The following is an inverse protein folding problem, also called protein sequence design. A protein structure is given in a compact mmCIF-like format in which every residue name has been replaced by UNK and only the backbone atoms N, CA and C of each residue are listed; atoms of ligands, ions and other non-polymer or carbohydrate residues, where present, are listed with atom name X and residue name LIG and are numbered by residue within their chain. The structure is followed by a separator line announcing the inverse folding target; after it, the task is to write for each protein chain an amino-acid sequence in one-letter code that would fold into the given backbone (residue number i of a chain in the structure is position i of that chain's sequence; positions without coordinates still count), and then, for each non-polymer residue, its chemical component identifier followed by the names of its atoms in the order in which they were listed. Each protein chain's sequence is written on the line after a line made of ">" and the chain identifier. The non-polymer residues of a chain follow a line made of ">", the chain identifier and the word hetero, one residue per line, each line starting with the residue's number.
data_IF_238728518540
#
_entry.id   IF_238728518540
#
_cell.length_a   1.000
_cell.length_b   1.000
_cell.length_c   1.000
_cell.angle_alpha   90.00
_cell.angle_beta   90.00
_cell.angle_gamma   90.00
#
_symmetry.space_group_name_H-M   'P 1'
#
loop_
_entity.id
_entity.type
_entity.pdbx_description
1 polymer ?
#
# COMPACT_ATOMS: atom_id res chain seq x y z
N UNK A 1 -46.60 22.08 19.38
CA UNK A 1 -46.08 21.82 20.27
C UNK A 1 -45.11 20.60 19.73
N UNK A 2 -44.30 20.54 18.89
CA UNK A 2 -43.23 19.86 18.75
C UNK A 2 -42.17 19.23 19.00
N UNK A 3 -41.85 19.04 20.49
CA UNK A 3 -40.58 18.52 21.16
C UNK A 3 -39.73 18.29 19.86
N UNK A 4 -38.74 18.88 20.20
CA UNK A 4 -37.58 18.69 19.64
C UNK A 4 -36.25 17.60 20.55
N UNK A 5 -36.51 16.60 20.24
CA UNK A 5 -35.73 15.25 20.50
C UNK A 5 -34.03 16.02 20.14
N UNK A 6 -33.31 16.04 21.22
CA UNK A 6 -31.73 15.83 20.70
C UNK A 6 -31.30 14.93 20.70
N UNK A 7 -30.60 14.43 19.83
CA UNK A 7 -29.71 13.63 19.66
C UNK A 7 -28.55 13.50 21.10
N UNK A 8 -28.23 12.49 21.96
CA UNK A 8 -27.27 12.42 22.79
C UNK A 8 -26.11 12.44 21.90
N UNK A 9 -24.78 12.59 22.23
CA UNK A 9 -23.45 12.34 21.39
C UNK A 9 -22.90 10.77 21.65
N UNK A 10 -22.60 10.03 20.58
CA UNK A 10 -22.33 8.87 20.57
C UNK A 10 -20.73 8.92 21.17
N UNK A 11 -20.34 8.21 22.34
CA UNK A 11 -19.34 7.94 22.91
C UNK A 11 -18.59 6.88 22.10
N UNK A 12 -17.64 7.20 20.88
CA UNK A 12 -16.52 6.05 20.43
C UNK A 12 -16.13 5.49 21.13
N UNK A 13 -16.38 4.15 21.73
CA UNK A 13 -15.25 3.42 22.56
C UNK A 13 -13.47 3.64 21.96
N UNK A 14 -12.78 3.81 23.17
CA UNK A 14 -11.46 3.75 22.87
C UNK A 14 -10.94 2.22 22.53
N UNK A 15 -10.35 1.88 21.48
CA UNK A 15 -9.69 0.74 21.01
C UNK A 15 -8.65 0.38 21.74
N UNK A 16 -8.08 -0.46 23.05
CA UNK A 16 -6.53 -0.57 23.20
C UNK A 16 -5.91 -0.59 22.11
N UNK A 17 -5.33 0.06 22.30
CA UNK A 17 -3.75 0.07 21.18
C UNK A 17 -3.16 -1.31 21.68
N UNK A 18 -2.92 -2.15 21.28
CA UNK A 18 -2.45 -3.59 21.55
C UNK A 18 -1.44 -3.39 20.53
N UNK A 19 -0.15 -3.88 21.58
CA UNK A 19 1.37 -3.73 20.51
C UNK A 19 1.69 -4.52 19.15
N UNK A 20 2.24 -3.55 18.31
CA UNK A 20 2.72 -3.49 16.96
C UNK A 20 3.02 -4.72 16.66
N UNK A 21 3.05 -5.54 15.96
CA UNK A 21 2.99 -6.85 15.63
C UNK A 21 4.79 -7.15 15.22
N UNK A 22 5.56 -7.84 15.79
CA UNK A 22 6.86 -7.88 15.26
C UNK A 22 7.08 -8.15 14.32
N UNK A 23 7.39 -6.97 13.46
CA UNK A 23 8.20 -7.47 11.69
C UNK A 23 8.62 -9.18 11.46
N UNK A 24 8.21 -10.05 10.78
CA UNK A 24 8.20 -11.19 10.06
C UNK A 24 10.06 -10.79 9.90
N UNK A 25 10.24 -11.47 10.49
CA UNK A 25 12.14 -11.81 10.38
C UNK A 25 12.43 -11.86 8.98
N UNK A 26 13.55 -11.25 8.25
CA UNK A 26 14.20 -10.64 6.71
C UNK A 26 15.00 -12.31 7.33
N UNK A 27 14.20 -12.98 5.82
CA UNK A 27 15.24 -14.19 5.27
C UNK A 27 16.51 -13.51 5.16
N UNK A 28 18.07 -13.38 6.05
CA UNK A 28 19.30 -13.38 5.82
C UNK A 28 19.18 -13.94 4.33
N UNK A 29 19.07 -13.17 3.59
CA UNK A 29 20.09 -13.35 2.15
C UNK A 29 21.48 -13.34 2.07
N UNK A 30 22.31 -14.53 2.04
CA UNK A 30 23.89 -14.54 2.16
C UNK A 30 24.27 -13.49 1.63
N UNK A 31 25.19 -12.30 2.79
CA UNK A 31 25.85 -11.02 2.51
C UNK A 31 27.07 -11.52 2.00
N UNK A 32 26.59 -12.04 -0.02
CA UNK A 32 27.65 -11.66 -0.43
C UNK A 32 28.49 -10.22 -0.47
N UNK A 33 29.74 -9.81 -0.74
CA UNK A 33 30.13 -8.75 -0.90
C UNK A 33 29.88 -8.25 -1.90
N UNK A 34 28.85 -7.15 -1.80
CA UNK A 34 28.51 -6.19 -2.98
C UNK A 34 29.37 -5.38 -3.31
N UNK A 35 29.85 -5.37 -4.93
CA UNK A 35 30.72 -4.80 -5.49
C UNK A 35 30.60 -3.67 -5.86
N UNK A 36 31.20 -2.01 -6.02
CA UNK A 36 30.89 -1.19 -7.37
C UNK A 36 29.43 -0.38 -7.10
N UNK A 37 28.76 -0.13 -7.61
CA UNK A 37 27.07 0.87 -7.43
C UNK A 37 25.99 -0.35 -6.86
N UNK A 38 26.07 -1.31 -6.90
CA UNK A 38 25.06 -2.31 -6.09
C UNK A 38 25.24 -1.33 -4.62
N UNK A 39 27.02 -1.90 -3.74
CA UNK A 39 26.86 -1.38 -2.89
C UNK A 39 26.73 0.05 -2.30
N UNK A 40 26.30 1.19 -3.23
CA UNK A 40 26.70 2.55 -2.94
C UNK A 40 24.83 2.82 -3.00
N UNK A 41 24.04 1.94 -3.75
CA UNK A 41 22.40 1.65 -3.54
C UNK A 41 21.88 0.94 -2.52
N UNK A 42 22.74 -0.07 -1.82
CA UNK A 42 21.91 -0.49 -0.70
C UNK A 42 22.57 0.44 0.29
N UNK A 43 23.58 1.35 0.08
CA UNK A 43 23.85 2.38 1.98
C UNK A 43 22.96 2.98 1.53
N UNK A 44 22.62 3.86 -0.09
CA UNK A 44 21.74 4.66 -0.41
C UNK A 44 19.91 4.26 0.48
N UNK A 45 19.52 3.20 0.48
CA UNK A 45 18.30 2.49 1.05
C UNK A 45 18.52 2.02 2.02
N UNK A 46 19.58 2.20 2.57
CA UNK A 46 19.77 1.56 4.08
C UNK A 46 19.09 3.01 5.07
N UNK A 47 17.88 2.71 5.24
CA UNK A 47 17.01 3.26 6.06
C UNK A 47 17.11 3.06 7.75
N UNK A 48 17.02 3.73 8.57
CA UNK A 48 17.00 3.71 10.26
C UNK A 48 15.56 4.19 10.78
N UNK A 49 14.83 4.45 10.11
CA UNK A 49 13.60 4.92 10.24
C UNK A 49 12.35 3.51 9.70
N UNK A 50 11.42 3.31 9.63
CA UNK A 50 10.51 1.92 9.13
C UNK A 50 10.32 2.64 7.44
N UNK A 51 10.90 1.57 6.67
CA UNK A 51 10.95 1.99 5.23
C UNK A 51 9.73 0.38 4.58
N UNK A 52 9.38 0.86 3.58
CA UNK A 52 8.27 0.09 3.18
C UNK A 52 9.40 -0.52 1.86
N UNK A 53 9.50 -2.14 1.59
CA UNK A 53 10.51 -2.26 0.63
C UNK A 53 9.90 -2.42 -0.72
N UNK A 54 10.08 -2.01 -1.96
CA UNK A 54 9.45 -2.11 -2.68
C UNK A 54 10.29 -3.01 -4.70
N UNK A 55 11.70 -3.12 -3.69
CA UNK A 55 11.90 -4.28 -4.77
C UNK A 55 13.66 -4.43 -4.42
N UNK A 56 14.49 -4.59 -5.78
CA UNK A 56 15.63 -4.46 -5.36
C UNK A 56 16.10 -3.84 -6.68
N UNK A 57 17.61 -3.75 -6.49
CA UNK A 57 18.72 -2.66 -7.70
C UNK A 57 18.62 -3.76 -9.02
N UNK A 58 18.78 -3.60 -9.65
CA UNK A 58 19.31 -4.42 -11.04
C UNK A 58 20.55 -3.55 -11.81
N UNK A 59 21.41 -4.47 -11.59
CA UNK A 59 22.56 -4.31 -12.68
C UNK A 59 22.25 -5.08 -14.28
N UNK A 60 22.03 -3.96 -14.83
CA UNK A 60 21.91 -4.44 -16.21
C UNK A 60 20.03 -4.90 -16.25
N UNK A 61 20.21 -6.33 -16.52
CA UNK A 61 18.58 -6.91 -16.14
C UNK A 61 18.74 -7.90 -14.92
N UNK A 62 19.98 -8.32 -14.48
CA UNK A 62 19.88 -9.15 -12.96
C UNK A 62 19.56 -8.41 -11.77
N UNK A 63 18.73 -8.97 -10.99
CA UNK A 63 18.70 -8.70 -10.02
C UNK A 63 19.57 -8.67 -8.68
N UNK A 64 19.55 -7.57 -8.05
CA UNK A 64 20.77 -7.96 -6.67
C UNK A 64 20.42 -7.87 -5.52
N UNK A 65 19.63 -8.88 -4.96
CA UNK A 65 18.68 -9.48 -3.80
C UNK A 65 19.36 -8.50 -2.40
N UNK A 66 20.44 -8.69 -2.50
CA UNK A 66 21.22 -8.05 -1.44
C UNK A 66 21.32 -6.13 -1.15
N UNK A 67 21.21 -5.68 -2.19
CA UNK A 67 20.61 -3.91 -2.60
C UNK A 67 18.99 -4.14 -2.79
N UNK A 68 18.61 -3.91 -1.60
CA UNK A 68 16.42 -3.72 -1.56
C UNK A 68 16.50 -1.91 -2.16
N UNK A 69 15.97 -1.76 -2.49
CA UNK A 69 15.26 -0.73 -2.64
C UNK A 69 13.64 -0.26 -2.08
N UNK A 70 13.42 0.89 -1.63
CA UNK A 70 12.34 1.07 -0.50
C UNK A 70 12.08 2.53 -0.27
N UNK A 71 10.91 3.00 0.41
CA UNK A 71 10.57 4.16 0.46
C UNK A 71 10.91 4.59 2.46
N UNK A 72 11.05 5.30 3.33
CA UNK A 72 10.75 5.84 4.48
C UNK A 72 9.25 5.66 4.76
N UNK A 73 8.44 5.00 5.44
CA UNK A 73 7.14 5.28 5.92
C UNK A 73 6.43 7.16 5.86
N UNK A 74 7.98 7.74 6.90
CA UNK A 74 7.70 9.18 6.85
C UNK A 74 7.63 10.03 5.80
N UNK A 75 7.66 9.55 4.34
CA UNK A 75 8.03 10.05 3.48
C UNK A 75 6.19 9.95 2.51
N UNK A 76 5.39 9.05 2.80
CA UNK A 76 4.39 9.06 2.48
C UNK A 76 3.30 9.69 2.73
N UNK A 77 3.46 10.90 3.56
CA UNK A 77 2.58 11.81 3.26
C UNK A 77 2.97 12.94 2.34
N UNK A 78 3.80 12.72 1.54
CA UNK A 78 3.83 13.58 0.25
C UNK A 78 3.19 13.07 -1.23
N UNK A 79 3.76 13.84 -1.75
CA UNK A 79 3.07 12.89 -3.25
C UNK A 79 4.08 12.80 -3.94
N UNK A 80 3.28 11.01 -4.12
CA UNK A 80 4.71 10.33 -5.52
C UNK A 80 3.85 10.50 -7.00
N UNK A 81 4.46 10.19 -7.99
CA UNK A 81 4.45 9.50 -9.27
C UNK A 81 5.13 8.48 -9.29
N UNK A 82 3.67 7.45 -9.85
CA UNK A 82 3.98 6.20 -10.24
C UNK A 82 3.77 5.92 -12.28
N UNK A 83 4.96 6.46 -12.84
CA UNK A 83 4.57 6.79 -14.25
C UNK A 83 5.12 5.61 -15.04
N UNK A 84 4.86 5.40 -15.92
CA UNK A 84 5.24 4.28 -17.11
C UNK A 84 4.35 3.89 -18.44
N UNK A 85 4.62 3.18 -19.11
CA UNK A 85 4.13 2.64 -20.70
C UNK A 85 3.34 1.89 -19.83
N UNK A 86 1.68 1.71 -20.72
CA UNK A 86 0.95 0.32 -20.41
C UNK A 86 1.97 -1.23 -20.37
N UNK A 87 1.39 -1.82 -19.60
CA UNK A 87 2.10 -3.17 -19.09
C UNK A 87 3.33 -3.02 -18.54
N UNK A 88 3.89 -1.78 -18.08
CA UNK A 88 5.29 -1.84 -17.44
C UNK A 88 4.99 -2.36 -15.76
N UNK A 89 3.50 -2.15 -15.02
CA UNK A 89 3.75 -2.94 -13.29
C UNK A 89 3.29 -1.85 -12.94
N UNK A 90 2.75 -0.83 -13.08
CA UNK A 90 2.30 0.56 -12.83
C UNK A 90 1.24 -0.01 -11.38
N UNK A 91 0.03 -0.47 -11.72
CA UNK A 91 -1.18 -1.00 -10.97
C UNK A 91 -0.28 -1.86 -9.88
N UNK A 92 0.71 -2.97 -10.10
CA UNK A 92 1.20 -3.81 -9.34
C UNK A 92 1.95 -3.02 -8.24
N UNK A 93 2.96 -1.82 -8.72
CA UNK A 93 3.65 -1.14 -7.84
C UNK A 93 2.59 -0.28 -6.94
N UNK A 94 1.46 -0.19 -7.47
CA UNK A 94 0.51 0.77 -6.16
C UNK A 94 -0.52 -0.27 -5.48
N UNK A 95 -0.80 -1.46 -5.97
CA UNK A 95 -0.99 -2.62 -4.96
C UNK A 95 0.02 -2.65 -4.04
N UNK A 96 1.30 -3.29 -4.25
CA UNK A 96 2.64 -3.50 -3.49
C UNK A 96 2.66 -2.21 -2.62
N UNK A 97 2.65 -0.97 -2.81
CA UNK A 97 2.62 0.33 -1.66
C UNK A 97 1.11 -0.18 -0.64
N UNK A 98 0.03 -0.13 -1.00
CA UNK A 98 -1.31 -0.56 -0.60
C UNK A 98 -0.97 -1.51 0.78
N UNK A 99 -0.51 -2.87 0.16
CA UNK A 99 -0.28 -3.78 1.00
C UNK A 99 1.00 -3.35 2.10
N UNK A 100 2.04 -2.53 1.19
CA UNK A 100 2.89 -2.80 2.84
C UNK A 100 2.59 -1.51 3.37
N UNK A 101 2.01 -0.31 3.23
CA UNK A 101 1.30 0.16 4.21
C UNK A 101 0.16 -0.01 5.20
N UNK A 102 -1.11 -0.90 4.65
CA UNK A 102 -1.90 -1.43 5.06
C UNK A 102 -0.93 -2.23 6.58
N UNK A 103 -0.09 -3.13 6.10
CA UNK A 103 1.01 -4.29 7.47
C UNK A 103 1.59 -3.18 8.16
N UNK A 104 1.91 -2.03 7.55
CA UNK A 104 2.33 -0.85 8.59
C UNK A 104 1.22 -0.15 9.28
N UNK A 105 0.05 -0.67 9.46
CA UNK A 105 -1.15 0.17 10.28
C UNK A 105 -1.20 1.28 9.65
N UNK A 106 -1.54 1.80 8.35
CA UNK A 106 -1.65 2.91 7.76
C UNK A 106 -2.75 3.11 6.85
N UNK A 107 -3.86 3.28 7.34
CA UNK A 107 -4.94 3.41 6.35
C UNK A 107 -4.94 3.59 4.94
N UNK A 108 -5.77 2.68 3.81
CA UNK A 108 -4.86 3.39 2.33
C UNK A 108 -6.32 3.54 1.71
N UNK A 109 -6.66 5.02 1.13
CA UNK A 109 -7.81 5.64 0.05
C UNK A 109 -7.26 5.29 -0.84
N UNK A 110 -8.28 4.49 -1.60
CA UNK A 110 -7.72 4.38 -3.20
C UNK A 110 -9.13 4.23 -4.59
N UNK A 111 -8.82 5.24 -5.13
CA UNK A 111 -10.43 5.41 -6.17
C UNK A 111 -9.63 4.22 -7.27
N UNK A 112 -10.58 3.51 -8.32
CA UNK A 112 -10.33 2.59 -8.73
C UNK A 112 -11.64 2.41 -9.65
N UNK A 113 -11.53 2.76 -10.91
CA UNK A 113 -12.06 2.94 -12.17
C UNK A 113 -12.19 1.48 -12.57
N UNK A 114 -11.37 0.74 -12.48
CA UNK A 114 -11.18 -0.61 -13.31
C UNK A 114 -11.55 -1.59 -12.53
N UNK A 115 -11.29 -1.88 -11.35
CA UNK A 115 -11.54 -2.81 -10.53
C UNK A 115 -10.13 -3.47 -10.28
N UNK A 116 -9.08 -3.05 -10.96
CA UNK A 116 -7.88 -4.00 -10.60
C UNK A 116 -7.48 -3.83 -9.40
N UNK A 117 -7.86 -3.02 -8.26
CA UNK A 117 -7.30 -3.14 -7.07
C UNK A 117 -8.08 -3.95 -5.84
N UNK A 118 -8.93 -3.86 -6.24
CA UNK A 118 -10.37 -4.58 -5.53
C UNK A 118 -9.60 -6.37 -5.19
N UNK A 119 -8.78 -7.14 -5.66
CA UNK A 119 -8.29 -8.12 -5.58
C UNK A 119 -7.15 -8.11 -4.09
N UNK A 120 -7.06 -7.31 -3.56
CA UNK A 120 -6.40 -6.82 -2.30
C UNK A 120 -7.17 -6.74 -0.96
N UNK A 121 -8.47 -7.36 -1.39
CA UNK A 121 -9.78 -8.23 -0.28
C UNK A 121 -9.49 -9.52 0.06
N UNK A 122 -8.35 -9.95 -1.24
CA UNK A 122 -8.40 -11.86 -1.55
C UNK A 122 -6.95 -11.85 -1.30
N UNK A 123 -6.98 -13.73 -0.71
CA UNK A 123 -5.77 -13.94 -0.85
C UNK A 123 -5.16 -14.35 -2.24
N UNK A 124 -4.06 -14.06 -2.62
CA UNK A 124 -3.58 -14.05 -4.41
C UNK A 124 -3.12 -15.69 -3.87
N UNK A 125 -3.27 -16.38 -4.86
CA UNK A 125 -2.50 -17.96 -5.84
C UNK A 125 -1.32 -17.45 -6.02
N UNK A 126 -0.40 -18.62 -5.68
CA UNK A 126 1.26 -18.65 -6.37
C UNK A 126 1.07 -19.06 -7.35
N UNK A 127 2.40 -18.55 -8.20
CA UNK A 127 2.82 -19.77 -9.26
C UNK A 127 4.36 -19.94 -9.11
N UNK A 128 4.61 -20.30 -9.86
CA UNK A 128 5.96 -20.79 -10.14
C UNK A 128 6.74 -19.54 -10.79
N UNK A 129 6.19 -18.98 -11.45
CA UNK A 129 7.17 -17.51 -12.24
C UNK A 129 6.85 -16.98 -10.88
N UNK A 130 5.54 -16.60 -10.47
CA UNK A 130 5.79 -15.45 -9.24
C UNK A 130 6.68 -15.69 -8.23
N UNK A 131 6.75 -16.83 -7.46
CA UNK A 131 7.95 -17.15 -6.61
C UNK A 131 9.27 -17.18 -6.96
N UNK A 132 9.61 -17.16 -8.02
CA UNK A 132 10.72 -17.47 -8.91
C UNK A 132 11.54 -15.84 -8.94
N UNK A 133 10.26 -14.75 -9.39
CA UNK A 133 10.78 -13.58 -9.34
C UNK A 133 11.10 -12.68 -7.88
N UNK A 134 9.73 -13.17 -6.97
CA UNK A 134 9.91 -13.02 -5.69
C UNK A 134 11.52 -13.43 -5.17
N UNK A 135 11.67 -14.63 -5.40
CA UNK A 135 13.11 -14.66 -4.62
C UNK A 135 14.30 -14.32 -5.71
N UNK A 136 13.97 -13.84 -6.52
CA UNK A 136 15.32 -13.02 -7.32
C UNK A 136 15.34 -12.19 -6.79
N UNK A 137 14.66 -11.11 -6.33
CA UNK A 137 14.79 -10.20 -5.60
C UNK A 137 14.76 -9.74 -3.87
N UNK A 138 15.08 -11.21 -3.75
CA UNK A 138 14.89 -11.63 -2.10
C UNK A 138 13.87 -10.85 -1.42
N UNK A 139 12.91 -11.46 -1.87
CA UNK A 139 11.25 -11.13 -1.20
C UNK A 139 10.77 -12.27 -1.37
N UNK A 140 10.16 -13.41 -0.15
CA UNK A 140 9.41 -14.16 0.35
C UNK A 140 7.91 -13.43 -0.27
N UNK A 141 7.23 -14.60 -0.98
CA UNK A 141 5.30 -14.02 -1.87
C UNK A 141 4.85 -15.26 -0.88
N UNK A 142 3.78 -14.45 0.20
CA UNK A 142 2.80 -15.24 0.55
C UNK A 142 1.96 -14.38 0.26
N UNK A 143 0.42 -15.21 -0.05
CA UNK A 143 -0.96 -14.58 -0.74
C UNK A 143 -1.53 -14.43 0.88
N UNK A 144 -1.77 -13.20 0.65
CA UNK A 144 -2.51 -12.35 1.85
C UNK A 144 -3.58 -11.77 1.49
N UNK A 145 -4.92 -11.70 2.31
CA UNK A 145 -5.86 -10.92 2.12
C UNK A 145 -5.70 -9.59 3.20
N UNK A 146 -5.89 -8.17 2.59
CA UNK A 146 -6.45 -6.97 3.42
C UNK A 146 -7.27 -6.74 3.74
N UNK A 147 -7.74 -6.29 5.36
CA UNK A 147 -8.68 -5.72 5.42
C UNK A 147 -9.15 -4.91 4.32
N UNK A 148 -10.22 -4.61 3.74
CA UNK A 148 -11.05 -4.02 2.70
C UNK A 148 -12.63 -3.66 2.89
N UNK A 149 -12.60 -2.48 2.81
CA UNK A 149 -13.87 -1.74 2.89
C UNK A 149 -14.04 -0.73 1.21
N UNK A 150 -15.15 -1.78 0.20
CA UNK A 150 -15.47 -1.06 -0.84
C UNK A 150 -16.44 -0.12 -0.71
N UNK A 151 -16.24 0.98 -1.00
CA UNK A 151 -17.05 2.20 -1.44
C UNK A 151 -17.79 2.63 -2.82
N UNK A 152 -19.16 2.50 -2.89
CA UNK A 152 -19.39 2.99 -4.20
C UNK A 152 -19.65 4.17 -4.14
N UNK A 153 -19.84 4.82 -5.51
CA UNK A 153 -20.17 6.12 -5.69
C UNK A 153 -21.12 5.85 -7.20
N UNK A 154 -21.97 7.08 -6.49
CA UNK A 154 -23.44 6.89 -7.53
C UNK A 154 -24.55 5.75 -7.14
N UNK A 155 -23.97 4.55 -6.38
CA UNK A 155 -24.75 3.83 -6.08
C UNK A 155 -25.09 2.58 -7.39
N UNK A 156 -23.70 2.51 -7.95
CA UNK A 156 -23.84 1.12 -8.37
C UNK A 156 -22.50 0.78 -8.08
N UNK A 157 -22.56 -0.53 -8.46
CA UNK A 157 -21.21 -1.16 -7.88
C UNK A 157 -21.30 -2.32 -6.29
N UNK A 158 -20.97 -3.03 -5.97
CA UNK A 158 -20.89 -3.54 -4.42
C UNK A 158 -20.08 -2.73 -3.64
N UNK A 159 -20.78 -2.30 -2.55
CA UNK A 159 -20.04 -2.15 -1.29
C UNK A 159 -20.70 -0.45 -1.03
N UNK A 160 -20.57 0.26 0.31
CA UNK A 160 -20.99 0.98 1.24
C UNK A 160 -21.39 2.50 -0.03
N UNK A 161 -22.06 3.33 -0.37
CA UNK A 161 -22.37 4.19 -0.88
C UNK A 161 -22.17 5.38 -0.26
N UNK A 162 -21.10 6.07 -1.02
CA UNK A 162 -20.71 7.24 -0.81
C UNK A 162 -21.82 8.17 -1.37
N UNK A 163 -21.96 8.95 -0.30
CA UNK A 163 -23.15 10.06 -0.81
C UNK A 163 -22.54 11.52 -0.15
N UNK A 164 -22.53 12.55 -0.93
CA UNK A 164 -22.15 14.20 -0.64
C UNK A 164 -23.78 14.98 -0.06
N UNK A 165 -23.43 15.69 0.92
CA UNK A 165 -24.34 16.32 0.42
C UNK A 165 -24.14 17.80 -0.06
N UNK A 166 -25.45 18.36 -0.33
CA UNK A 166 -24.72 19.74 -1.04
C UNK A 166 -24.08 20.64 -0.25
N UNK A 167 -24.47 20.43 1.21
CA UNK A 167 -23.61 21.57 2.37
C UNK A 167 -22.16 21.47 2.29
N UNK A 168 -21.81 20.04 1.51
CA UNK A 168 -20.13 19.49 1.19
C UNK A 168 -19.72 20.58 0.43
N UNK A 169 -20.41 20.73 -0.88
CA UNK A 169 -20.21 21.43 -1.60
C UNK A 169 -20.12 23.27 -1.79
N UNK A 170 -18.88 23.51 -1.79
CA UNK A 170 -18.73 25.06 -1.37
C UNK A 170 -19.51 25.62 -2.34
N UNK A 171 -19.69 26.78 -2.11
CA UNK A 171 -20.42 27.81 -3.61
C UNK A 171 -19.84 27.44 -4.67
N UNK A 172 -18.54 27.28 -4.37
CA UNK A 172 -17.68 27.40 -6.21
C UNK A 172 -17.84 26.30 -6.98
N UNK A 173 -18.31 25.15 -6.29
CA UNK A 173 -18.62 24.06 -6.93
C UNK A 173 -19.93 23.92 -7.59
N UNK A 174 -20.99 24.49 -6.82
CA UNK A 174 -22.04 24.39 -7.07
C UNK A 174 -22.36 25.80 -8.58
N UNK A 175 -21.49 26.64 -8.49
CA UNK A 175 -21.78 28.07 -9.74
C UNK A 175 -21.12 27.34 -10.57
N UNK A 176 -20.48 26.30 -11.24
CA UNK A 176 -20.02 26.26 -12.08
C UNK A 176 -21.33 25.03 -13.54
#
# INVERSE_FOLDING_TARGET
>A
EAATQQAAPVETPAVPMESAPTTPAEASASEGELQGYAEQVRAGYSFTAPSMRLGAFLDGDTPVPGAPVGIPLGLMNRHCLVAGATGTGKTRTLQLMAERLSEAGVPVFVTDIKGDLTGLAQAGSSSEKLLARCASIGQNWEGKAFPTELLTLGGRGEGVPIRTTITEFGPLLLSR
#
